data_IF_684509973661
#
_entry.id   IF_684509973661
#
_cell.length_a   1.000
_cell.length_b   1.000
_cell.length_c   1.000
_cell.angle_alpha   90.00
_cell.angle_beta   90.00
_cell.angle_gamma   90.00
#
_symmetry.space_group_name_H-M   'P 1'
#
loop_
_entity.id
_entity.type
_entity.pdbx_description
1 polymer ?
#
# COMPACT_ATOMS: atom_id res chain seq x y z
N UNK A 1 -12.31 34.81 3.82
CA UNK A 1 -12.54 33.56 3.38
C UNK A 1 -13.36 33.91 2.30
N UNK A 2 -12.73 33.97 1.04
CA UNK A 2 -13.51 33.59 -0.07
C UNK A 2 -13.77 32.28 -0.30
N UNK A 3 -15.07 32.46 -0.10
CA UNK A 3 -16.32 30.94 -0.73
C UNK A 3 -15.64 31.01 -2.10
N UNK A 4 -15.25 29.40 -2.17
CA UNK A 4 -14.50 29.01 -3.44
C UNK A 4 -15.99 28.77 -4.01
N UNK A 5 -16.78 29.00 -4.86
CA UNK A 5 -17.90 29.10 -5.85
C UNK A 5 -17.49 27.59 -6.40
N UNK A 6 -17.75 26.27 -6.05
CA UNK A 6 -17.77 25.09 -6.69
C UNK A 6 -18.93 24.84 -7.42
N UNK A 7 -19.81 25.63 -7.96
CA UNK A 7 -20.68 25.37 -9.21
C UNK A 7 -20.05 25.55 -10.34
N UNK A 8 -20.56 23.98 -10.83
CA UNK A 8 -19.89 23.84 -12.91
C UNK A 8 -20.92 24.16 -12.89
N UNK A 9 -20.34 24.78 -14.67
CA UNK A 9 -21.44 25.19 -15.97
C UNK A 9 -21.76 24.19 -16.65
N UNK A 10 -23.18 24.67 -17.15
CA UNK A 10 -23.28 23.62 -18.06
C UNK A 10 -22.61 22.78 -18.70
N UNK A 11 -21.22 23.16 -19.22
CA UNK A 11 -20.17 22.40 -20.27
C UNK A 11 -19.44 21.84 -19.56
N UNK A 12 -18.93 22.50 -18.39
CA UNK A 12 -18.00 21.87 -17.35
C UNK A 12 -18.84 20.42 -16.45
N UNK A 13 -20.46 20.80 -16.42
CA UNK A 13 -20.76 19.02 -16.04
C UNK A 13 -21.17 18.19 -16.91
N UNK A 14 -21.31 18.55 -18.29
CA UNK A 14 -21.55 17.50 -19.43
C UNK A 14 -20.29 17.12 -19.56
N UNK A 15 -19.21 17.42 -19.31
CA UNK A 15 -17.97 17.31 -19.53
C UNK A 15 -17.52 16.22 -18.52
N UNK A 16 -17.82 16.54 -17.34
CA UNK A 16 -17.65 15.25 -15.95
C UNK A 16 -18.56 13.84 -16.53
N UNK A 17 -19.75 14.25 -16.87
CA UNK A 17 -20.57 13.10 -16.99
C UNK A 17 -19.81 12.25 -18.13
N UNK A 18 -19.62 12.65 -19.17
CA UNK A 18 -19.33 11.96 -20.43
C UNK A 18 -17.70 11.28 -20.12
N UNK A 19 -17.50 12.14 -19.32
CA UNK A 19 -15.67 11.71 -18.78
C UNK A 19 -16.14 10.29 -18.11
N UNK A 20 -16.71 10.26 -16.84
CA UNK A 20 -16.81 9.18 -16.36
C UNK A 20 -18.17 7.74 -17.02
N UNK A 21 -18.82 8.76 -17.77
CA UNK A 21 -19.59 7.54 -18.47
C UNK A 21 -18.54 6.30 -19.47
N UNK A 22 -17.70 7.23 -20.27
CA UNK A 22 -16.80 6.40 -21.18
C UNK A 22 -15.45 5.83 -20.90
N UNK A 23 -14.65 6.78 -19.32
CA UNK A 23 -13.57 6.03 -18.92
C UNK A 23 -13.53 6.05 -17.46
N UNK A 24 -14.57 6.16 -16.21
CA UNK A 24 -14.78 5.92 -15.52
C UNK A 24 -13.78 7.06 -14.35
N UNK A 25 -13.68 7.13 -13.25
CA UNK A 25 -13.35 8.09 -12.46
C UNK A 25 -11.78 8.79 -12.78
N UNK A 26 -11.08 8.13 -13.52
CA UNK A 26 -9.71 7.88 -13.60
C UNK A 26 -9.48 8.78 -14.97
N UNK A 27 -8.93 9.65 -15.41
CA UNK A 27 -8.82 9.91 -16.99
C UNK A 27 -7.61 10.60 -16.92
N UNK A 28 -6.96 10.38 -17.75
CA UNK A 28 -5.68 11.28 -18.31
C UNK A 28 -6.30 12.21 -19.27
N UNK A 29 -5.21 13.71 -19.40
CA UNK A 29 -5.05 14.72 -20.17
C UNK A 29 -5.60 14.24 -21.91
N UNK A 30 -5.49 13.28 -22.32
CA UNK A 30 -5.46 13.25 -23.64
C UNK A 30 -6.97 12.65 -24.68
N UNK A 31 -7.65 12.07 -23.01
CA UNK A 31 -8.76 11.80 -22.61
C UNK A 31 -9.86 12.55 -23.09
N UNK A 32 -9.49 13.72 -21.92
CA UNK A 32 -10.05 15.04 -21.45
C UNK A 32 -9.90 15.73 -22.28
N UNK A 33 -8.89 15.84 -23.46
CA UNK A 33 -8.39 16.50 -25.19
C UNK A 33 -9.48 16.15 -25.75
N UNK A 34 -9.33 14.62 -26.34
CA UNK A 34 -10.56 14.25 -27.38
C UNK A 34 -11.91 14.33 -26.89
N UNK A 35 -12.40 14.37 -25.57
CA UNK A 35 -13.92 14.91 -25.57
C UNK A 35 -14.03 16.48 -26.02
N UNK A 36 -13.34 17.28 -25.71
CA UNK A 36 -13.02 18.96 -25.99
C UNK A 36 -12.65 18.98 -27.77
N UNK A 37 -11.92 18.54 -28.08
CA UNK A 37 -11.59 18.60 -29.18
C UNK A 37 -12.21 19.48 -30.49
N UNK A 38 -13.60 19.27 -30.29
CA UNK A 38 -14.44 19.94 -31.49
C UNK A 38 -14.79 21.70 -31.26
N UNK A 39 -14.63 21.98 -29.75
CA UNK A 39 -14.60 23.45 -29.11
C UNK A 39 -13.58 23.89 -28.88
N UNK A 40 -12.60 23.31 -28.73
CA UNK A 40 -11.49 23.68 -27.54
C UNK A 40 -10.05 23.52 -27.98
N UNK A 41 -9.22 24.25 -28.12
CA UNK A 41 -7.79 24.20 -28.52
C UNK A 41 -7.18 23.53 -27.67
N UNK A 42 -5.89 22.91 -27.95
CA UNK A 42 -5.06 22.18 -26.32
C UNK A 42 -4.91 22.93 -24.82
N UNK A 43 -4.41 24.64 -25.55
CA UNK A 43 -4.52 25.26 -24.20
C UNK A 43 -5.24 25.81 -23.83
N UNK A 44 -6.46 25.94 -24.33
CA UNK A 44 -8.20 25.98 -23.96
C UNK A 44 -7.89 25.08 -22.47
N UNK A 45 -7.45 24.02 -23.62
CA UNK A 45 -8.27 22.57 -22.37
C UNK A 45 -7.18 22.69 -21.23
N UNK A 46 -6.08 22.78 -21.32
CA UNK A 46 -5.26 23.35 -20.05
C UNK A 46 -5.66 24.07 -19.25
N UNK A 47 -6.20 24.95 -19.70
CA UNK A 47 -6.74 26.26 -19.04
C UNK A 47 -7.89 25.76 -17.84
N UNK A 48 -9.09 25.13 -18.81
CA UNK A 48 -10.30 24.39 -18.04
C UNK A 48 -9.79 22.99 -17.46
N UNK A 49 -8.37 22.37 -17.45
CA UNK A 49 -8.17 21.49 -16.28
C UNK A 49 -7.66 21.96 -15.20
N UNK A 50 -6.45 23.69 -15.39
CA UNK A 50 -6.20 24.09 -14.54
C UNK A 50 -7.39 24.89 -13.32
N UNK A 51 -8.54 25.27 -14.32
CA UNK A 51 -9.47 25.79 -13.64
C UNK A 51 -10.10 24.63 -12.50
N UNK A 52 -10.55 23.56 -13.07
CA UNK A 52 -11.40 22.83 -12.48
C UNK A 52 -10.07 21.54 -11.44
N UNK A 53 -9.19 21.93 -11.40
CA UNK A 53 -8.44 21.39 -10.32
C UNK A 53 -8.58 22.22 -9.20
N UNK A 54 -8.38 23.73 -9.47
CA UNK A 54 -8.10 24.62 -8.46
C UNK A 54 -9.82 24.82 -7.99
N UNK A 55 -11.08 24.14 -8.18
CA UNK A 55 -12.32 24.46 -7.91
C UNK A 55 -12.30 22.89 -7.08
N UNK A 56 -10.96 22.19 -7.57
CA UNK A 56 -11.69 19.99 -6.82
C UNK A 56 -12.40 19.90 -7.91
N UNK A 57 -12.84 19.67 -8.65
CA UNK A 57 -13.46 18.82 -9.59
C UNK A 57 -12.70 17.52 -10.02
N UNK A 58 -10.98 18.14 -10.55
CA UNK A 58 -10.17 17.31 -10.72
C UNK A 58 -9.30 17.44 -9.63
N UNK A 59 -8.78 16.22 -9.31
CA UNK A 59 -7.38 15.45 -8.29
C UNK A 59 -6.76 15.40 -9.08
N UNK A 60 -5.68 16.01 -9.35
CA UNK A 60 -4.20 15.68 -9.39
C UNK A 60 -3.47 14.39 -8.81
N UNK A 61 -3.19 13.37 -9.87
CA UNK A 61 -2.90 11.96 -9.21
C UNK A 61 -1.44 12.16 -9.58
N UNK A 62 -1.24 12.20 -11.04
CA UNK A 62 0.17 12.11 -11.59
C UNK A 62 -0.08 13.44 -12.59
N UNK A 63 1.32 13.66 -13.89
CA UNK A 63 1.04 14.30 -14.21
C UNK A 63 0.46 14.12 -15.47
N UNK A 64 -0.55 15.15 -16.04
CA UNK A 64 -1.46 14.06 -16.96
C UNK A 64 -2.71 13.27 -16.52
N UNK A 65 -2.49 12.99 -15.24
CA UNK A 65 -3.49 11.65 -14.54
C UNK A 65 -4.50 12.59 -13.66
N UNK A 66 -5.62 12.61 -14.04
CA UNK A 66 -6.45 13.05 -12.91
C UNK A 66 -7.95 11.90 -12.50
N UNK A 67 -8.16 12.38 -11.31
CA UNK A 67 -9.37 11.87 -10.53
C UNK A 67 -10.50 12.69 -10.48
N UNK A 68 -11.39 12.30 -10.97
CA UNK A 68 -12.78 13.58 -11.15
C UNK A 68 -13.32 13.33 -9.29
N UNK A 69 -13.33 13.68 -8.77
CA UNK A 69 -14.24 14.16 -7.65
C UNK A 69 -15.66 13.97 -7.49
N UNK A 70 -16.36 13.57 -6.95
CA UNK A 70 -17.84 12.90 -6.61
C UNK A 70 -18.41 14.49 -6.32
N UNK A 71 -19.71 14.86 -6.19
CA UNK A 71 -20.56 15.74 -5.49
C UNK A 71 -20.80 15.75 -3.92
N UNK A 72 -20.70 14.27 -3.82
CA UNK A 72 -20.97 14.03 -2.15
C UNK A 72 -19.29 14.49 -0.87
N UNK A 73 -18.59 14.15 -1.80
CA UNK A 73 -17.10 14.30 -1.10
C UNK A 73 -16.37 15.20 -1.53
N UNK A 74 -16.40 15.84 -2.36
CA UNK A 74 -15.49 17.17 -2.77
C UNK A 74 -14.01 16.95 -2.48
N UNK A 75 -13.84 15.54 -2.66
CA UNK A 75 -12.53 15.13 -2.64
C UNK A 75 -11.92 13.60 -2.85
N UNK A 76 -10.91 13.25 -2.23
CA UNK A 76 -11.05 11.67 -2.34
C UNK A 76 -11.90 10.61 -1.78
N UNK A 77 -13.00 11.06 -1.07
CA UNK A 77 -13.64 10.17 0.15
C UNK A 77 -14.39 9.31 -1.38
N UNK A 78 -14.83 9.22 -2.14
CA UNK A 78 -15.41 8.56 -3.06
C UNK A 78 -14.22 7.50 -3.90
N UNK A 79 -12.45 7.57 -3.69
CA UNK A 79 -12.10 6.95 -4.63
C UNK A 79 -11.31 6.10 -3.60
N UNK A 80 -10.92 4.50 -4.19
CA UNK A 80 -10.24 3.70 -3.29
C UNK A 80 -8.55 4.32 -3.50
N UNK A 81 -8.41 3.91 -1.94
CA UNK A 81 -7.05 4.67 -1.93
C UNK A 81 -6.35 3.84 -2.45
N UNK A 82 -6.08 2.31 -2.63
CA UNK A 82 -5.58 1.12 -3.84
C UNK A 82 -5.37 1.77 -4.84
N UNK A 83 -6.26 1.76 -5.34
CA UNK A 83 -6.54 2.19 -6.72
C UNK A 83 -5.33 3.83 -7.23
N UNK A 84 -5.73 4.55 -6.34
CA UNK A 84 -4.21 5.71 -6.45
C UNK A 84 -3.52 5.55 -6.43
N UNK A 85 -2.81 4.48 -5.53
CA UNK A 85 -1.65 4.37 -5.10
C UNK A 85 -0.95 3.49 -6.52
N UNK A 86 -1.69 2.19 -7.02
CA UNK A 86 -1.40 1.77 -8.54
C UNK A 86 -1.10 2.46 -9.93
N UNK A 87 -2.26 4.06 -9.81
CA UNK A 87 -2.27 4.79 -10.86
C UNK A 87 -0.87 5.90 -10.64
N UNK A 88 -0.54 6.03 -8.98
CA UNK A 88 0.43 6.81 -8.65
C UNK A 88 1.97 5.58 -9.36
N UNK A 89 2.05 4.33 -9.13
CA UNK A 89 3.39 4.03 -10.04
C UNK A 89 2.95 2.62 -10.31
N UNK A 90 2.45 2.30 -11.51
CA UNK A 90 1.75 0.88 -12.29
C UNK A 90 3.07 -0.54 -11.99
N UNK A 91 4.11 0.01 -11.77
CA UNK A 91 4.70 -1.28 -11.57
C UNK A 91 5.36 -1.38 -10.32
N UNK A 92 3.92 -1.01 -9.42
CA UNK A 92 4.33 -1.74 -7.77
C UNK A 92 2.89 -2.44 -7.28
N UNK A 93 3.09 -2.88 -6.22
CA UNK A 93 1.63 -3.66 -5.56
C UNK A 93 1.92 -2.60 -4.07
N UNK A 94 0.25 -2.91 -3.60
CA UNK A 94 -0.16 -2.33 -2.22
C UNK A 94 0.22 -3.44 -1.36
N UNK A 95 0.64 -3.14 -0.13
CA UNK A 95 1.23 -4.36 0.66
C UNK A 95 1.19 -4.13 2.39
N UNK A 96 1.94 -4.10 3.17
CA UNK A 96 1.82 -3.44 4.82
C UNK A 96 0.37 -3.74 5.00
N UNK A 97 0.35 -2.53 5.85
CA UNK A 97 -1.01 -2.15 6.58
C UNK A 97 -2.27 -2.08 5.78
N UNK A 98 -2.04 -1.00 4.64
CA UNK A 98 -3.05 -1.23 3.53
C UNK A 98 -3.52 -2.62 3.02
N UNK A 99 -2.21 -3.12 2.89
CA UNK A 99 -3.14 -4.51 2.18
C UNK A 99 -4.04 -5.58 3.39
N UNK A 100 -2.84 -5.10 4.76
CA UNK A 100 -4.18 -5.99 5.73
C UNK A 100 -5.46 -5.54 6.05
N UNK A 101 -5.37 -4.13 5.49
CA UNK A 101 -6.76 -3.73 5.62
C UNK A 101 -7.48 -4.03 4.47
N UNK A 102 -7.12 -4.27 3.32
CA UNK A 102 -8.25 -4.82 2.14
C UNK A 102 -8.20 -6.51 2.14
N UNK A 103 -7.81 -7.09 3.15
CA UNK A 103 -8.02 -8.59 3.61
C UNK A 103 -9.23 -8.30 4.58
N UNK A 104 -9.07 -7.57 5.47
CA UNK A 104 -10.25 -7.47 7.05
C UNK A 104 -9.44 -7.49 7.82
N UNK A 105 -8.54 -7.68 7.80
CA UNK A 105 -7.80 -7.83 9.73
C UNK A 105 -6.96 -7.00 9.80
N UNK A 106 -7.42 -5.42 9.45
CA UNK A 106 -6.64 -4.73 10.22
C UNK A 106 -7.50 -3.16 10.22
N UNK A 107 -8.34 -2.45 10.84
CA UNK A 107 -9.23 -1.67 10.87
C UNK A 107 -9.27 -0.18 11.03
N UNK A 108 -7.87 -0.16 11.41
CA UNK A 108 -7.34 1.12 11.37
C UNK A 108 -7.39 2.14 10.11
N UNK A 109 -8.10 3.27 9.93
CA UNK A 109 -8.26 3.90 8.70
C UNK A 109 -6.15 4.94 8.58
N UNK A 110 -5.55 4.05 7.76
CA UNK A 110 -3.86 4.38 7.63
C UNK A 110 -3.94 5.35 6.60
N UNK A 111 -3.31 6.59 7.08
CA UNK A 111 -3.52 7.94 6.53
C UNK A 111 -1.55 7.55 5.39
N UNK A 112 -1.00 6.84 5.62
CA UNK A 112 -0.49 5.81 4.61
C UNK A 112 -0.92 4.75 4.04
N UNK A 113 -0.59 5.04 2.29
CA UNK A 113 -0.67 3.90 1.93
C UNK A 113 0.86 3.27 1.62
N UNK A 114 1.58 2.49 1.62
CA UNK A 114 2.83 1.52 1.06
C UNK A 114 2.25 0.55 0.31
N UNK A 115 3.33 1.08 -0.77
CA UNK A 115 3.34 0.19 -1.80
C UNK A 115 4.83 -0.49 -2.13
N UNK A 116 5.28 -1.59 -2.74
CA UNK A 116 6.62 -2.43 -3.18
C UNK A 116 6.76 -1.98 -4.49
N UNK A 117 7.91 -1.60 -4.86
CA UNK A 117 8.36 -1.05 -6.40
C UNK A 117 10.02 -1.50 -6.69
N UNK A 118 10.27 -1.63 -7.82
CA UNK A 118 11.74 -2.04 -8.11
C UNK A 118 12.57 -1.25 -8.15
N UNK A 119 11.76 0.30 -8.53
CA UNK A 119 12.31 1.26 -8.74
C UNK A 119 12.34 2.26 -7.87
N UNK A 120 13.39 3.44 -7.19
CA UNK A 120 13.13 4.52 -6.34
C UNK A 120 12.37 5.33 -6.83
N UNK A 121 10.99 5.69 -5.98
CA UNK A 121 9.96 6.55 -6.14
C UNK A 121 9.88 7.33 -4.60
N UNK A 122 9.47 8.82 -5.34
CA UNK A 122 9.23 9.23 -4.08
C UNK A 122 8.08 9.67 -3.38
N UNK A 123 7.60 9.52 -2.50
CA UNK A 123 6.73 9.72 -1.66
C UNK A 123 5.69 10.37 -2.04
N UNK A 124 4.59 10.78 -2.07
CA UNK A 124 3.53 11.68 -2.68
C UNK A 124 2.45 11.73 -2.13
N UNK A 125 1.84 12.87 -1.44
CA UNK A 125 0.48 13.22 -0.47
C UNK A 125 -0.23 13.68 -0.99
N UNK A 126 -1.32 13.24 -1.05
CA UNK A 126 -2.50 13.98 -1.96
C UNK A 126 -3.93 13.93 -1.14
N UNK A 127 -4.48 14.98 -0.58
CA UNK A 127 -5.46 15.38 0.09
C UNK A 127 -5.30 14.62 1.62
N UNK A 128 -3.95 14.98 1.72
CA UNK A 128 -4.06 14.27 3.45
C UNK A 128 -3.43 12.78 3.52
N UNK A 129 -3.96 11.99 2.22
CA UNK A 129 -3.18 10.53 2.29
C UNK A 129 -1.44 10.78 1.59
N UNK A 130 -1.03 9.80 2.45
CA UNK A 130 0.25 9.61 2.06
C UNK A 130 0.65 8.40 1.01
N UNK A 131 1.45 8.28 0.05
CA UNK A 131 1.49 7.18 -0.61
C UNK A 131 2.74 7.16 -0.43
N UNK A 132 3.30 5.92 -0.10
CA UNK A 132 4.93 5.66 -0.03
C UNK A 132 5.37 4.18 -0.87
N UNK A 133 6.30 4.40 -1.23
CA UNK A 133 7.10 3.45 -2.34
C UNK A 133 8.20 2.99 -1.84
N UNK A 134 8.41 1.44 -1.43
CA UNK A 134 9.45 1.42 -1.03
C UNK A 134 9.93 0.10 -1.72
N UNK A 135 11.61 0.56 -2.01
CA UNK A 135 12.41 -0.19 -3.11
C UNK A 135 12.70 -1.31 -2.52
N UNK A 136 12.12 -2.50 -3.73
CA UNK A 136 12.82 -3.81 -3.36
C UNK A 136 13.74 -4.59 -4.66
N UNK A 137 14.36 -5.33 -4.39
CA UNK A 137 14.88 -6.43 -5.43
C UNK A 137 13.94 -7.30 -6.13
N UNK A 138 14.50 -7.74 -7.07
CA UNK A 138 13.55 -8.60 -8.21
C UNK A 138 13.24 -9.91 -7.19
N UNK A 139 13.89 -10.58 -7.03
CA UNK A 139 14.00 -11.92 -5.57
C UNK A 139 13.02 -11.71 -4.90
N UNK A 140 12.42 -10.30 -4.47
CA UNK A 140 11.79 -9.96 -3.57
C UNK A 140 10.21 -9.40 -3.82
N UNK A 141 10.02 -9.23 -5.44
CA UNK A 141 8.81 -8.29 -6.22
C UNK A 141 8.05 -10.04 -6.83
N UNK A 142 7.17 -9.99 -5.76
CA UNK A 142 6.27 -11.43 -5.94
C UNK A 142 5.67 -11.39 -4.74
N UNK A 143 4.22 -11.54 -5.08
CA UNK A 143 3.20 -12.42 -3.55
C UNK A 143 2.39 -11.48 -4.03
N UNK A 144 1.41 -11.32 -4.76
CA UNK A 144 0.65 -10.66 -4.67
C UNK A 144 -0.38 -10.71 -5.26
N UNK A 145 -1.81 -10.45 -5.66
CA UNK A 145 -2.88 -10.74 -6.73
C UNK A 145 -3.61 -9.62 -7.18
N UNK A 146 -3.90 -9.94 -8.48
CA UNK A 146 -4.60 -8.85 -9.11
C UNK A 146 -5.90 -8.51 -8.98
N UNK A 147 -6.79 -7.43 -8.29
CA UNK A 147 -8.23 -7.10 -8.11
C UNK A 147 -8.52 -6.43 -8.74
N UNK A 148 -9.74 -6.03 -9.09
CA UNK A 148 -10.71 -5.33 -10.33
C UNK A 148 -11.12 -4.53 -9.00
N UNK A 149 -10.65 -3.26 -8.53
CA UNK A 149 -11.20 -1.95 -8.02
C UNK A 149 -11.83 -0.89 -8.90
N UNK A 150 -12.92 -0.97 -9.01
CA UNK A 150 -13.56 0.96 -9.38
C UNK A 150 -13.30 0.59 -11.15
N UNK A 151 -13.24 -0.61 -11.48
CA UNK A 151 -13.21 -0.62 -12.92
C UNK A 151 -11.45 -0.85 -13.27
N UNK A 152 -10.17 -0.68 -12.30
CA UNK A 152 -8.95 -0.76 -12.38
C UNK A 152 -8.64 -2.04 -11.93
N UNK A 153 -7.10 -2.89 -12.57
CA UNK A 153 -6.26 -3.51 -12.11
C UNK A 153 -5.61 -3.08 -10.87
N UNK A 154 -5.84 -3.44 -9.75
CA UNK A 154 -4.61 -3.18 -8.51
C UNK A 154 -4.14 -4.35 -8.22
N UNK A 155 -2.91 -4.49 -7.93
CA UNK A 155 -2.08 -5.51 -7.50
C UNK A 155 -1.97 -5.11 -5.74
N UNK A 156 -1.84 -6.70 -5.01
CA UNK A 156 -2.36 -6.09 -3.57
C UNK A 156 -1.19 -7.30 -3.09
N UNK A 157 -0.78 -7.27 -2.17
CA UNK A 157 0.17 -8.40 -1.25
C UNK A 157 -0.86 -9.14 -0.83
N UNK A 158 -0.39 -10.52 -0.97
CA UNK A 158 -1.42 -11.77 0.03
C UNK A 158 -1.57 -11.39 1.56
N UNK A 159 -1.45 -11.81 2.48
CA UNK A 159 -1.83 -11.41 3.93
C UNK A 159 0.11 -12.28 3.94
N UNK A 160 0.16 -12.90 3.62
CA UNK A 160 1.61 -13.77 3.95
C UNK A 160 2.62 -12.74 3.47
N UNK A 161 1.73 -12.15 2.38
CA UNK A 161 3.66 -11.56 1.42
C UNK A 161 3.64 -10.07 2.58
N UNK A 162 2.38 -8.94 2.72
CA UNK A 162 2.60 -7.90 3.48
C UNK A 162 3.14 -8.25 4.97
N UNK A 163 3.09 -9.62 5.93
CA UNK A 163 3.81 -9.83 6.66
C UNK A 163 5.32 -9.66 6.84
N UNK A 164 5.52 -10.43 5.34
CA UNK A 164 6.81 -10.64 5.25
C UNK A 164 7.43 -9.43 4.61
N UNK A 165 6.82 -8.63 4.11
CA UNK A 165 7.59 -6.69 3.48
C UNK A 165 6.97 -6.23 4.84
N UNK A 166 6.73 -6.27 6.01
CA UNK A 166 6.75 -5.20 7.24
C UNK A 166 8.01 -5.76 8.06
N UNK A 167 8.12 -7.00 8.51
CA UNK A 167 9.23 -7.44 9.24
C UNK A 167 10.87 -7.16 8.04
N UNK A 168 10.54 -7.30 7.08
CA UNK A 168 11.56 -6.38 5.83
C UNK A 168 11.91 -5.13 6.04
N UNK A 169 11.04 -4.67 6.22
CA UNK A 169 11.18 -3.14 5.69
C UNK A 169 10.68 -2.18 6.80
N UNK A 170 10.28 -3.10 8.01
CA UNK A 170 9.85 -1.72 9.26
C UNK A 170 9.60 -2.12 10.15
N UNK A 171 11.08 -2.57 10.96
CA UNK A 171 11.46 -3.34 11.87
C UNK A 171 12.11 -2.36 13.02
N UNK A 172 10.72 -1.96 13.62
CA UNK A 172 10.26 -1.05 14.45
C UNK A 172 9.50 -1.83 15.54
N UNK A 173 9.59 -1.51 17.39
CA UNK A 173 8.61 -2.30 18.11
C UNK A 173 7.61 -2.21 17.44
N UNK A 174 6.92 -0.85 17.65
CA UNK A 174 5.31 -1.26 17.14
C UNK A 174 4.91 -2.22 15.47
N UNK A 175 5.66 -1.79 14.71
CA UNK A 175 5.18 -2.51 13.39
C UNK A 175 5.50 -4.06 14.05
N UNK A 176 6.57 -4.72 14.27
CA UNK A 176 6.42 -6.16 14.51
C UNK A 176 5.74 -6.50 15.70
N UNK A 177 5.05 -5.19 16.16
CA UNK A 177 3.89 -5.97 17.43
C UNK A 177 2.44 -5.95 16.81
N UNK A 178 2.56 -5.57 15.83
CA UNK A 178 1.32 -5.29 14.90
C UNK A 178 1.48 -6.53 14.26
N UNK A 179 2.23 -6.84 13.77
CA UNK A 179 3.03 -8.45 13.17
C UNK A 179 2.30 -9.72 13.97
N UNK A 180 2.78 -9.82 15.29
CA UNK A 180 2.76 -10.74 16.39
C UNK A 180 1.04 -10.47 16.57
N UNK A 181 0.53 -9.50 16.96
CA UNK A 181 -0.90 -9.61 17.17
C UNK A 181 -1.87 -9.56 15.67
N UNK A 182 -1.59 -9.46 14.49
CA UNK A 182 -2.16 -10.03 13.48
C UNK A 182 -2.14 -11.91 13.04
N UNK A 183 -0.56 -12.28 13.55
CA UNK A 183 -0.18 -13.65 13.61
C UNK A 183 -1.40 -14.51 14.79
N UNK A 184 -1.18 -13.91 15.61
CA UNK A 184 -2.30 -14.73 16.68
C UNK A 184 -3.54 -14.06 17.08
N UNK A 185 -4.24 -13.26 16.25
CA UNK A 185 -5.92 -12.47 16.37
C UNK A 185 -6.78 -13.37 15.11
N UNK A 186 -5.52 -13.83 14.37
CA UNK A 186 -6.20 -14.14 12.92
C UNK A 186 -5.57 -15.46 12.45
N UNK A 187 -5.25 -16.05 13.04
CA UNK A 187 -4.34 -17.28 12.39
C UNK A 187 -4.94 -17.90 11.83
N UNK A 188 -6.11 -18.29 11.82
CA UNK A 188 -6.84 -18.51 10.69
C UNK A 188 -7.21 -18.27 9.17
N UNK A 189 -6.98 -17.13 8.77
CA UNK A 189 -6.50 -16.22 7.47
C UNK A 189 -5.59 -16.58 6.80
N UNK A 190 -4.37 -17.43 7.69
CA UNK A 190 -3.09 -17.10 6.70
C UNK A 190 -2.81 -18.62 6.40
N UNK A 191 -2.41 -19.06 5.23
CA UNK A 191 -1.73 -19.85 5.02
C UNK A 191 -0.21 -20.10 5.11
N UNK A 192 -0.06 -21.32 6.05
CA UNK A 192 1.10 -21.12 6.73
C UNK A 192 2.03 -21.87 6.03
N UNK A 193 1.43 -22.81 5.18
CA UNK A 193 2.35 -23.49 4.09
C UNK A 193 3.14 -22.46 3.12
N UNK A 194 2.13 -21.75 2.49
CA UNK A 194 3.12 -20.25 1.75
C UNK A 194 3.59 -19.41 2.33
N UNK A 195 3.18 -19.29 3.66
CA UNK A 195 4.13 -18.30 4.27
C UNK A 195 5.69 -18.57 4.77
N UNK A 196 5.95 -19.96 5.17
CA UNK A 196 6.98 -21.23 4.94
C UNK A 196 7.43 -20.90 3.70
N UNK A 197 6.88 -21.50 2.65
CA UNK A 197 7.63 -21.35 1.36
C UNK A 197 8.04 -20.39 0.53
N UNK A 198 7.62 -18.69 1.17
CA UNK A 198 8.07 -17.38 0.91
C UNK A 198 9.12 -17.06 1.64
N UNK A 199 8.85 -17.30 2.91
CA UNK A 199 10.24 -17.10 3.96
C UNK A 199 11.13 -17.87 3.18
N UNK A 200 11.58 -19.04 2.86
CA UNK A 200 12.27 -19.81 2.61
C UNK A 200 13.59 -18.66 1.72
N UNK A 201 13.05 -18.03 0.77
CA UNK A 201 13.45 -16.87 -0.36
C UNK A 201 14.50 -15.87 0.47
N UNK A 202 13.69 -15.32 2.04
CA UNK A 202 13.97 -14.38 2.43
C UNK A 202 15.52 -14.42 3.17
N UNK A 203 16.04 -13.08 3.64
CA UNK A 203 17.11 -13.01 4.37
C UNK A 203 16.95 -13.68 5.70
N UNK A 204 18.51 -14.48 6.11
CA UNK A 204 18.80 -15.21 7.28
C UNK A 204 17.67 -14.35 9.05
N UNK A 205 17.85 -12.93 8.32
CA UNK A 205 17.16 -12.20 9.52
C UNK A 205 15.70 -11.64 9.37
N UNK A 206 15.27 -12.27 8.57
CA UNK A 206 14.00 -12.04 8.35
C UNK A 206 13.21 -13.52 8.73
N UNK A 207 14.09 -14.07 8.35
CA UNK A 207 13.31 -15.85 8.80
C UNK A 207 13.47 -15.71 10.51
N UNK A 208 14.86 -15.46 11.07
CA UNK A 208 14.36 -15.47 12.21
C UNK A 208 14.21 -14.79 13.52
N UNK A 209 13.71 -13.57 12.71
CA UNK A 209 12.25 -12.63 13.20
C UNK A 209 10.98 -13.12 13.56
N UNK A 210 10.74 -13.45 11.85
CA UNK A 210 8.99 -14.49 11.63
C UNK A 210 8.98 -15.76 12.87
N UNK A 211 10.13 -16.17 13.03
CA UNK A 211 10.19 -17.56 13.45
C UNK A 211 10.02 -16.84 14.84
N UNK A 212 10.52 -16.15 15.06
CA UNK A 212 10.57 -15.72 17.33
C UNK A 212 9.58 -15.43 16.80
N UNK A 213 8.35 -14.57 16.06
CA UNK A 213 7.17 -14.14 16.11
C UNK A 213 5.87 -15.06 16.14
N UNK A 214 6.33 -15.97 15.39
CA UNK A 214 5.18 -17.32 15.35
C UNK A 214 5.43 -17.85 16.83
N UNK A 215 6.53 -18.61 17.09
CA UNK A 215 6.90 -19.28 18.46
C UNK A 215 5.40 -18.02 19.65
N UNK A 216 6.02 -16.87 19.52
CA UNK A 216 5.29 -15.92 20.21
C UNK A 216 3.82 -15.52 20.20
N UNK A 217 3.44 -16.31 18.59
CA UNK A 217 1.84 -16.44 18.15
C UNK A 217 1.54 -17.82 18.65
N UNK A 218 1.99 -18.86 19.41
CA UNK A 218 1.58 -20.29 19.82
C UNK A 218 1.27 -20.76 18.29
N UNK A 219 1.72 -20.69 17.26
CA UNK A 219 2.12 -21.03 15.97
C UNK A 219 3.46 -21.95 15.44
N UNK A 220 3.26 -23.15 15.03
CA UNK A 220 4.41 -24.12 14.40
C UNK A 220 5.39 -23.03 13.84
N UNK A 221 6.93 -23.32 14.21
CA UNK A 221 8.56 -22.27 13.84
C UNK A 221 8.98 -23.64 13.10
N UNK A 222 8.57 -25.04 13.47
CA UNK A 222 9.64 -25.73 13.07
C UNK A 222 10.23 -25.25 11.37
N UNK A 223 9.70 -25.41 10.58
CA UNK A 223 9.69 -25.11 8.94
C UNK A 223 11.04 -24.19 8.91
N UNK A 224 10.73 -22.87 9.91
CA UNK A 224 11.39 -21.71 9.52
C UNK A 224 13.23 -22.30 10.86
N UNK A 225 12.78 -22.85 11.82
CA UNK A 225 13.57 -23.03 12.36
C UNK A 225 14.50 -24.02 11.77
N UNK A 226 13.79 -24.77 11.24
CA UNK A 226 15.29 -25.77 10.07
C UNK A 226 15.82 -25.06 8.75
N UNK A 227 14.87 -23.70 8.49
CA UNK A 227 15.81 -23.07 7.25
C UNK A 227 17.27 -22.22 8.52
N UNK A 228 17.02 -22.11 9.23
CA UNK A 228 17.89 -21.12 10.43
C UNK A 228 18.87 -21.91 10.93
N UNK A 229 18.97 -22.99 11.39
CA UNK A 229 19.67 -23.35 12.47
C UNK A 229 21.20 -23.71 12.84
N UNK A 230 21.19 -24.14 11.16
CA UNK A 230 22.85 -23.41 10.69
C UNK A 230 23.72 -22.20 9.99
N UNK A 231 22.82 -21.29 10.17
CA UNK A 231 23.15 -19.85 10.10
C UNK A 231 23.39 -19.33 11.19
N UNK A 232 25.08 -19.05 11.07
CA UNK A 232 25.98 -18.55 12.09
C UNK A 232 25.58 -17.15 12.17
N UNK A 233 26.06 -16.23 13.04
CA UNK A 233 25.88 -15.10 13.47
C UNK A 233 24.15 -14.74 14.66
N UNK A 234 24.38 -13.85 15.28
CA UNK A 234 23.58 -13.08 15.95
C UNK A 234 22.80 -12.08 15.18
N UNK A 235 21.27 -11.84 14.96
CA UNK A 235 20.29 -10.86 14.44
C UNK A 235 20.08 -10.05 15.16
N UNK A 236 19.43 -8.87 15.19
CA UNK A 236 19.38 -7.90 15.84
C UNK A 236 17.62 -7.89 14.93
N UNK A 237 16.38 -7.63 15.82
CA UNK A 237 14.86 -7.42 15.29
C UNK A 237 14.93 -6.26 15.24
N UNK A 238 15.17 -5.11 16.18
CA UNK A 238 15.65 -3.56 16.06
C UNK A 238 16.70 -3.31 16.65
N UNK A 239 16.99 -2.00 16.45
CA UNK A 239 17.88 -1.31 16.52
C UNK A 239 18.35 -1.03 18.33
N UNK A 240 17.26 -1.39 19.40
CA UNK A 240 17.17 -1.00 20.29
C UNK A 240 16.93 -2.49 21.53
N UNK A 241 17.26 -3.71 20.22
CA UNK A 241 17.10 -5.42 20.88
C UNK A 241 17.97 -5.47 22.40
N UNK A 242 18.02 -5.77 23.38
CA UNK A 242 18.59 -5.92 24.51
C UNK A 242 18.96 -7.12 25.17
N UNK A 243 17.43 -8.35 24.40
CA UNK A 243 17.19 -9.40 25.20
C UNK A 243 17.53 -10.30 24.17
N UNK A 244 18.33 -11.71 24.74
CA UNK A 244 18.87 -12.77 23.40
C UNK A 244 18.23 -13.93 23.40
N UNK A 245 17.39 -14.65 22.70
CA UNK A 245 16.83 -15.60 22.40
C UNK A 245 17.88 -16.86 21.61
N UNK A 246 18.34 -17.47 22.99
CA UNK A 246 19.02 -18.51 22.08
C UNK A 246 18.40 -19.66 20.90
N UNK A 247 17.24 -19.97 20.90
CA UNK A 247 16.14 -20.75 19.75
C UNK A 247 16.88 -20.45 17.96
N UNK A 248 16.58 -18.65 18.23
CA UNK A 248 16.76 -17.99 17.25
C UNK A 248 18.01 -17.58 16.79
N UNK A 249 19.09 -17.62 17.96
CA UNK A 249 19.97 -16.29 17.89
C UNK A 249 19.61 -15.11 17.59
N UNK A 250 19.08 -14.65 18.07
CA UNK A 250 18.18 -13.11 17.66
C UNK A 250 18.67 -11.99 19.12
N UNK A 251 19.28 -10.96 19.16
CA UNK A 251 18.53 -9.74 20.12
C UNK A 251 17.03 -9.29 19.90
N UNK A 252 16.17 -9.40 20.98
CA UNK A 252 14.93 -8.83 20.69
C UNK A 252 14.57 -8.15 21.80
N UNK A 253 13.53 -6.91 21.41
CA UNK A 253 12.97 -5.88 22.11
C UNK A 253 12.85 -6.70 23.63
N UNK A 254 12.70 -5.93 24.85
CA UNK A 254 12.21 -6.02 25.75
C UNK A 254 10.42 -6.56 26.08
N UNK A 255 9.73 -5.79 25.39
CA UNK A 255 8.47 -5.34 25.05
C UNK A 255 7.94 -7.19 24.44
N UNK A 256 8.46 -8.37 24.19
CA UNK A 256 8.14 -8.75 23.62
C UNK A 256 8.95 -9.84 24.46
N UNK A 257 9.47 -9.47 25.30
CA UNK A 257 9.95 -10.93 26.42
C UNK A 257 7.75 -11.32 27.20
N UNK A 258 7.49 -10.75 27.88
CA UNK A 258 6.10 -10.43 28.95
C UNK A 258 4.99 -10.44 28.13
N UNK A 259 5.31 -11.00 26.87
CA UNK A 259 3.57 -11.51 25.68
C UNK A 259 3.70 -13.13 25.86
N UNK A 260 3.73 -13.05 26.83
CA UNK A 260 3.00 -14.97 26.98
C UNK A 260 1.76 -15.33 26.86
#
# INVERSE_FOLDING_TARGET
MTQNTTILSEKESFLIESLIAKYGLIVDFDQIQQELSRDYSRQQVRNLVSKMTKKGWLVRIKKGTYYIANLESRGFAGASVLVIAQTILEESYVSFEAALQYHGIFDQHARTVTSVCLKKKADKTIQGITYRFIKTSEKNFYGWEEKQIEGKNVKIATLEKAILDMIRSQRSVHSLDLVLEKLKDYKDNFDFDKLNEMAASQSVIVQKILGFLLDKAGINSDVIFELTKVKEGAGSMTKDSDVFSGKWNLYYHNHFASRE
#
